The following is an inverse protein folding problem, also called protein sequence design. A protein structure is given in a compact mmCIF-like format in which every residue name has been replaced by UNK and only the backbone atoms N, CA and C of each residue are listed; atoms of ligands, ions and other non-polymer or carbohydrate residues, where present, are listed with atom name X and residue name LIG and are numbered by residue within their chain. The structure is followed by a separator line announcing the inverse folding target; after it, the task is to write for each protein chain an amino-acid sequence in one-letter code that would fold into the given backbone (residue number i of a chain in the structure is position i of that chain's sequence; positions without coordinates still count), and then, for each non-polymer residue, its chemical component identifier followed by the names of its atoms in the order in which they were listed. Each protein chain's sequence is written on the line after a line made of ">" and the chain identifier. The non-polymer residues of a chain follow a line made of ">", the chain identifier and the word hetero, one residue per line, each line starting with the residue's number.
data_IF_527878921956
#
_entry.id   IF_527878921956
#
_cell.length_a   1.000
_cell.length_b   1.000
_cell.length_c   1.000
_cell.angle_alpha   90.00
_cell.angle_beta   90.00
_cell.angle_gamma   90.00
#
_symmetry.space_group_name_H-M   'P 1'
#
loop_
_entity.id
_entity.type
_entity.pdbx_description
1 polymer ?
#
# COMPACT_ATOMS: atom_id res chain seq x y z
N UNK A 1 -19.02 40.64 -15.10
CA UNK A 1 -19.08 38.65 -14.19
C UNK A 1 -18.18 37.80 -14.60
N UNK A 2 -18.33 37.61 -16.26
CA UNK A 2 -17.63 36.62 -17.04
C UNK A 2 -16.15 37.05 -16.68
N UNK A 3 -15.59 37.78 -16.97
CA UNK A 3 -14.12 37.78 -16.23
C UNK A 3 -13.31 37.15 -15.00
N UNK A 4 -14.27 37.09 -14.09
CA UNK A 4 -13.91 36.41 -12.78
C UNK A 4 -14.04 34.78 -13.01
N UNK A 5 -14.87 34.35 -13.62
CA UNK A 5 -14.85 32.94 -13.52
C UNK A 5 -13.66 32.33 -14.34
N UNK A 6 -13.62 33.03 -15.62
CA UNK A 6 -12.35 33.04 -16.47
C UNK A 6 -10.92 33.17 -15.25
N UNK A 7 -10.72 33.65 -14.54
CA UNK A 7 -9.58 33.51 -13.63
C UNK A 7 -9.64 32.60 -12.63
N UNK A 8 -10.76 32.35 -12.02
CA UNK A 8 -10.89 31.26 -11.12
C UNK A 8 -10.58 29.91 -11.84
N UNK A 9 -11.22 29.34 -13.00
CA UNK A 9 -10.68 28.48 -13.51
C UNK A 9 -9.11 27.84 -14.02
N UNK A 10 -8.46 29.62 -14.41
CA UNK A 10 -7.42 29.37 -14.61
C UNK A 10 -6.32 29.13 -13.20
N UNK A 11 -6.73 29.61 -12.13
CA UNK A 11 -6.20 29.48 -10.85
C UNK A 11 -6.51 27.85 -10.11
N UNK A 12 -8.03 27.45 -10.50
CA UNK A 12 -8.15 26.09 -10.23
C UNK A 12 -7.15 24.90 -11.26
N UNK A 13 -7.34 25.02 -12.46
CA UNK A 13 -6.61 24.30 -13.06
C UNK A 13 -4.59 24.39 -12.74
N UNK A 14 -4.27 25.44 -12.74
CA UNK A 14 -3.04 25.41 -11.56
C UNK A 14 -2.77 24.77 -10.35
N UNK A 15 -3.83 25.07 -9.42
CA UNK A 15 -4.07 24.28 -8.39
C UNK A 15 -3.67 23.06 -8.11
N UNK A 16 -4.49 22.34 -9.39
CA UNK A 16 -4.93 20.63 -9.83
C UNK A 16 -3.41 20.08 -10.50
N UNK A 17 -2.91 21.16 -11.41
CA UNK A 17 -1.46 20.57 -12.05
C UNK A 17 -0.29 20.65 -11.14
N UNK A 18 0.06 21.53 -10.46
CA UNK A 18 0.56 21.55 -8.79
C UNK A 18 0.33 20.47 -8.37
N UNK A 19 -0.88 20.05 -7.85
CA UNK A 19 -1.06 19.07 -6.90
C UNK A 19 -0.66 18.03 -7.33
N UNK A 20 -0.81 17.54 -8.53
CA UNK A 20 -0.20 16.18 -9.62
C UNK A 20 1.00 16.25 -9.62
N UNK A 21 1.99 17.51 -9.78
CA UNK A 21 3.26 17.39 -10.06
C UNK A 21 3.82 16.89 -8.40
N UNK A 22 3.22 17.32 -7.46
CA UNK A 22 3.57 16.75 -5.92
C UNK A 22 3.02 15.92 -5.59
N UNK A 23 2.13 14.78 -6.39
CA UNK A 23 2.04 13.25 -6.23
C UNK A 23 2.86 12.92 -7.26
N UNK A 24 3.51 13.37 -8.13
CA UNK A 24 4.12 12.57 -8.99
C UNK A 24 5.64 12.58 -8.23
N UNK A 25 6.15 13.98 -7.68
CA UNK A 25 7.29 14.06 -6.96
C UNK A 25 7.48 13.37 -5.87
N UNK A 26 6.32 13.36 -4.55
CA UNK A 26 6.56 12.00 -3.92
C UNK A 26 6.42 10.43 -4.33
N UNK A 27 5.69 10.36 -5.36
CA UNK A 27 5.92 9.46 -6.18
C UNK A 27 7.29 8.39 -6.50
N UNK A 28 7.92 9.55 -6.70
CA UNK A 28 9.71 9.89 -7.50
C UNK A 28 10.47 9.54 -6.08
N UNK A 29 10.08 9.96 -4.46
CA UNK A 29 11.14 10.05 -3.50
C UNK A 29 10.93 8.34 -3.27
N UNK A 30 9.54 8.34 -2.68
CA UNK A 30 9.11 6.54 -2.81
C UNK A 30 9.83 5.84 -3.45
N UNK A 31 9.92 6.10 -4.67
CA UNK A 31 10.50 5.38 -6.09
C UNK A 31 11.58 5.07 -5.65
N UNK A 32 12.77 6.07 -5.18
CA UNK A 32 14.22 5.86 -4.76
C UNK A 32 14.15 5.29 -3.22
N UNK A 33 13.45 5.99 -2.37
CA UNK A 33 13.41 4.97 -0.98
C UNK A 33 13.05 3.45 -1.27
N UNK A 34 12.49 2.66 -2.02
CA UNK A 34 12.47 1.55 -2.32
C UNK A 34 13.75 0.71 -2.89
N UNK A 35 14.00 1.71 -4.00
CA UNK A 35 15.26 1.01 -4.79
C UNK A 35 16.44 1.07 -3.44
N UNK A 36 17.07 1.95 -3.04
CA UNK A 36 17.87 1.53 -1.45
C UNK A 36 17.24 0.68 -0.45
N UNK A 37 15.83 0.38 -0.17
CA UNK A 37 15.54 -0.62 0.76
C UNK A 37 16.12 -1.85 -0.40
N UNK A 38 15.58 -2.08 -1.18
CA UNK A 38 16.04 -3.41 -2.30
C UNK A 38 17.82 -3.71 -2.28
N UNK A 39 18.33 -2.61 -2.59
CA UNK A 39 20.13 -2.45 -2.11
C UNK A 39 20.39 -3.04 -1.12
N UNK A 40 20.00 -2.66 0.16
CA UNK A 40 20.02 -3.28 1.36
C UNK A 40 19.90 -4.29 1.53
N UNK A 41 18.82 -5.01 1.23
CA UNK A 41 18.43 -6.81 0.71
C UNK A 41 19.41 -7.25 0.28
N UNK A 42 19.62 -6.94 -0.70
CA UNK A 42 20.59 -7.58 -1.74
C UNK A 42 21.68 -7.73 -1.17
N UNK A 43 22.12 -6.96 -0.53
CA UNK A 43 23.81 -7.29 0.11
C UNK A 43 23.70 -7.94 1.20
N UNK A 44 22.59 -8.26 2.08
CA UNK A 44 22.80 -9.07 3.08
C UNK A 44 21.62 -10.79 3.32
N UNK A 45 21.45 -11.17 1.53
CA UNK A 45 20.50 -12.02 1.36
C UNK A 45 21.19 -12.97 0.56
N UNK A 46 22.18 -13.29 1.05
CA UNK A 46 22.97 -14.41 0.67
C UNK A 46 23.49 -15.97 1.44
N UNK A 47 22.62 -16.36 2.34
CA UNK A 47 22.33 -17.49 2.95
C UNK A 47 21.47 -17.95 4.01
N UNK A 48 20.68 -19.25 2.97
CA UNK A 48 20.05 -20.28 3.29
C UNK A 48 18.16 -19.87 2.98
N UNK A 49 17.36 -20.06 2.81
CA UNK A 49 17.24 -22.01 3.33
C UNK A 49 15.75 -21.99 1.94
N UNK A 50 16.34 -23.85 1.52
CA UNK A 50 15.24 -24.52 1.02
C UNK A 50 13.89 -25.42 1.97
N UNK A 51 13.04 -25.37 1.40
CA UNK A 51 12.09 -26.44 1.95
C UNK A 51 10.54 -25.91 2.06
N UNK A 52 10.03 -26.79 1.01
CA UNK A 52 8.21 -27.83 1.00
C UNK A 52 7.28 -27.20 1.32
N UNK A 53 6.58 -27.20 -0.06
CA UNK A 53 4.72 -28.00 0.25
C UNK A 53 3.89 -27.59 1.25
N UNK A 54 2.79 -27.49 0.69
CA UNK A 54 1.22 -27.69 0.85
C UNK A 54 0.25 -27.13 -0.02
N UNK A 55 -0.56 -27.65 -0.63
CA UNK A 55 -1.59 -28.01 -1.25
C UNK A 55 -2.77 -27.41 -0.86
N UNK A 56 -3.41 -26.01 -1.75
CA UNK A 56 -4.77 -26.16 -1.43
C UNK A 56 -5.14 -24.88 -2.87
N UNK A 57 -5.78 -25.68 -3.82
CA UNK A 57 -6.49 -24.88 -4.74
C UNK A 57 -8.05 -24.22 -4.33
N UNK A 58 -7.80 -22.85 -4.73
CA UNK A 58 -8.18 -22.05 -5.33
C UNK A 58 -8.05 -20.61 -5.57
N UNK A 59 -7.78 -19.63 -6.62
CA UNK A 59 -7.41 -18.67 -7.15
C UNK A 59 -6.29 -18.42 -6.19
N UNK A 60 -5.01 -18.60 -5.75
CA UNK A 60 -3.79 -18.27 -5.28
C UNK A 60 -2.53 -17.78 -6.27
N UNK A 61 -2.74 -18.20 -7.48
CA UNK A 61 -1.57 -17.50 -8.67
C UNK A 61 -1.33 -16.11 -8.30
N UNK A 62 -2.06 -15.32 -7.38
CA UNK A 62 -1.87 -14.01 -7.72
C UNK A 62 -1.19 -13.49 -6.12
N UNK A 63 -1.46 -14.50 -5.10
CA UNK A 63 -1.52 -14.04 -4.04
C UNK A 63 0.01 -14.68 -3.68
N UNK A 64 0.35 -16.11 -3.93
CA UNK A 64 1.51 -16.58 -4.36
C UNK A 64 2.89 -15.86 -4.65
N UNK A 65 2.94 -14.85 -5.56
CA UNK A 65 3.58 -13.90 -6.08
C UNK A 65 3.81 -12.44 -5.71
N UNK A 66 2.62 -12.05 -5.12
CA UNK A 66 2.44 -11.10 -4.07
C UNK A 66 3.47 -11.03 -2.54
N UNK A 67 2.83 -12.62 -2.20
CA UNK A 67 3.60 -12.70 -1.01
C UNK A 67 5.12 -12.79 -0.86
N UNK A 68 5.64 -13.15 -2.03
CA UNK A 68 7.03 -13.44 -2.71
C UNK A 68 8.00 -12.07 -3.10
N UNK A 69 7.26 -11.47 -3.34
CA UNK A 69 6.90 -9.65 -3.47
C UNK A 69 7.17 -8.49 -2.82
N UNK A 70 6.20 -8.39 -1.42
CA UNK A 70 5.91 -7.61 -0.87
C UNK A 70 6.54 -8.76 0.75
N UNK A 71 7.31 -8.27 1.71
CA UNK A 71 7.99 -8.76 2.48
C UNK A 71 6.92 -8.31 3.86
N UNK A 72 6.34 -9.50 4.88
CA UNK A 72 5.53 -9.33 5.35
C UNK A 72 5.14 -7.68 6.27
N UNK A 73 4.59 -7.59 7.19
CA UNK A 73 4.31 -5.99 7.94
C UNK A 73 4.54 -6.43 8.84
N UNK A 74 5.16 -5.74 9.76
CA UNK A 74 5.84 -5.73 11.44
C UNK A 74 4.54 -4.23 11.44
N UNK A 75 3.74 -4.19 12.17
CA UNK A 75 3.23 -3.39 12.84
C UNK A 75 4.14 -2.09 14.34
N UNK A 76 5.15 -3.08 14.54
CA UNK A 76 6.06 -2.00 15.24
C UNK A 76 7.31 -1.37 14.74
N UNK A 77 7.48 -1.85 13.73
CA UNK A 77 8.68 -1.05 12.75
C UNK A 77 8.55 -0.92 11.54
N UNK A 78 7.27 -1.03 10.86
CA UNK A 78 6.86 -0.63 9.68
C UNK A 78 5.84 0.71 9.64
N UNK A 79 6.50 1.43 8.67
CA UNK A 79 5.32 2.68 8.20
C UNK A 79 4.57 2.01 6.92
N UNK A 80 3.37 1.67 7.54
CA UNK A 80 1.93 0.99 6.73
C UNK A 80 1.67 2.09 5.56
N UNK A 81 1.96 3.40 5.80
CA UNK A 81 1.92 4.35 4.74
C UNK A 81 3.19 3.55 3.26
N UNK A 82 4.07 3.37 3.55
CA UNK A 82 5.11 2.93 2.84
C UNK A 82 4.40 1.28 2.14
N UNK A 83 4.57 0.47 3.15
CA UNK A 83 3.71 -0.65 3.30
C UNK A 83 2.63 -0.98 1.90
N UNK A 84 1.88 0.13 2.34
CA UNK A 84 0.57 0.52 1.36
C UNK A 84 0.82 0.47 -0.05
N UNK A 85 1.58 1.75 -0.08
CA UNK A 85 2.49 2.15 -1.93
C UNK A 85 2.62 1.22 -1.71
N UNK A 86 3.75 0.22 -1.41
CA UNK A 86 4.29 -1.09 -2.01
C UNK A 86 3.26 -2.21 -2.85
N UNK A 87 2.59 -2.49 -1.67
CA UNK A 87 1.45 -3.17 -2.09
C UNK A 87 0.41 -2.71 -3.37
N UNK A 88 0.39 -1.40 -3.55
CA UNK A 88 -0.60 -0.75 -4.35
C UNK A 88 0.20 -1.03 -6.38
N UNK A 89 1.46 -0.60 -5.99
CA UNK A 89 2.86 -0.59 -6.95
C UNK A 89 2.58 -2.37 -7.51
N UNK A 90 2.69 -3.30 -6.71
CA UNK A 90 2.85 -5.04 -7.16
C UNK A 90 1.52 -5.08 -7.74
N UNK A 91 1.00 -4.86 -6.80
CA UNK A 91 -0.91 -5.14 -7.11
C UNK A 91 -1.21 -4.57 -8.49
N UNK A 92 -0.93 -3.62 -9.02
CA UNK A 92 -0.82 -2.64 -10.31
C UNK A 92 0.24 -3.48 -11.35
N UNK A 93 1.20 -3.94 -11.08
CA UNK A 93 2.63 -4.56 -11.75
C UNK A 93 1.31 -6.28 -11.89
N UNK A 94 1.24 -6.47 -11.00
CA UNK A 94 0.43 -7.74 -11.68
C UNK A 94 -0.51 -7.84 -11.62
N UNK A 95 -1.15 -6.69 -12.35
CA UNK A 95 -2.72 -6.68 -13.24
C UNK A 95 -3.87 -6.72 -12.10
N UNK A 96 -3.45 -6.90 -11.15
CA UNK A 96 -4.90 -7.13 -10.12
C UNK A 96 -5.89 -6.14 -9.75
N UNK A 97 -6.96 -6.59 -10.39
CA UNK A 97 -8.62 -5.93 -10.17
C UNK A 97 -8.27 -5.13 -8.68
N UNK A 98 -8.71 -3.28 -8.58
CA UNK A 98 -8.78 -3.34 -7.63
C UNK A 98 -9.93 -3.59 -6.54
N UNK A 99 -11.08 -4.43 -6.87
CA UNK A 99 -11.87 -5.46 -6.07
C UNK A 99 -11.40 -6.29 -5.17
N UNK A 100 -10.72 -6.96 -5.79
CA UNK A 100 -9.55 -7.75 -5.51
C UNK A 100 -7.90 -7.67 -4.07
N UNK A 101 -7.67 -6.27 -4.21
CA UNK A 101 -6.74 -5.83 -3.48
C UNK A 101 -7.07 -6.03 -1.86
N UNK A 102 -8.41 -5.57 -1.71
CA UNK A 102 -8.62 -5.73 0.21
C UNK A 102 -8.56 -7.50 0.30
N UNK A 103 -8.21 -8.40 -0.51
CA UNK A 103 -8.52 -10.07 -0.16
C UNK A 103 -7.01 -10.03 -0.29
N UNK A 104 -6.21 -9.86 -1.41
CA UNK A 104 -4.52 -9.50 -1.30
C UNK A 104 -4.11 -8.85 -0.12
N UNK A 105 -4.05 -7.88 0.29
CA UNK A 105 -3.87 -6.84 1.32
C UNK A 105 -4.11 -7.90 2.57
N UNK A 106 -5.66 -8.47 2.62
CA UNK A 106 -5.63 -9.15 4.35
C UNK A 106 -4.74 -10.25 3.82
N UNK A 107 -4.36 -11.05 3.00
CA UNK A 107 -3.28 -12.11 3.15
C UNK A 107 -1.94 -11.89 3.56
N UNK A 108 -1.53 -10.46 3.56
CA UNK A 108 -0.24 -10.29 4.21
C UNK A 108 -0.12 -9.83 4.85
N UNK A 109 -1.02 -9.01 5.97
CA UNK A 109 -1.37 -8.43 7.15
C UNK A 109 -1.27 -9.31 8.13
N UNK A 110 -0.96 -8.90 9.10
CA UNK A 110 -0.75 -9.54 10.54
C UNK A 110 -2.33 -9.67 10.57
N UNK A 111 -2.68 -10.73 11.82
CA UNK A 111 -4.20 -11.04 12.39
C UNK A 111 -4.85 -10.21 12.93
N UNK A 112 -3.75 -9.86 13.97
CA UNK A 112 -4.71 -8.15 14.37
C UNK A 112 -5.04 -7.21 13.34
N UNK A 113 -4.32 -6.84 12.44
CA UNK A 113 -4.77 -5.85 11.47
C UNK A 113 -6.16 -6.39 10.53
N UNK A 114 -6.16 -7.82 10.20
CA UNK A 114 -6.96 -8.50 9.72
C UNK A 114 -8.26 -8.08 10.77
N UNK A 115 -8.80 -8.36 12.04
CA UNK A 115 -9.16 -8.62 12.98
C UNK A 115 -9.58 -7.38 13.04
N UNK A 116 -9.24 -5.73 12.95
CA UNK A 116 -9.50 -4.52 12.83
C UNK A 116 -10.17 -3.98 11.44
N UNK A 117 -9.84 -4.39 10.71
CA UNK A 117 -10.55 -4.56 9.50
C UNK A 117 -11.82 -5.17 9.10
N UNK A 118 -11.94 -6.46 9.82
CA UNK A 118 -13.31 -7.14 10.08
C UNK A 118 -14.05 -6.77 11.03
N UNK A 119 -13.83 -5.71 11.98
CA UNK A 119 -15.24 -5.42 12.41
C UNK A 119 -16.09 -4.15 11.70
N UNK A 120 -15.24 -3.75 10.85
CA UNK A 120 -15.88 -2.55 9.87
C UNK A 120 -17.20 -3.50 9.12
N UNK A 121 -18.09 -2.91 8.60
CA UNK A 121 -19.17 -3.38 7.99
C UNK A 121 -18.41 -3.98 6.07
N UNK A 122 -19.08 -5.05 5.79
CA UNK A 122 -18.51 -5.69 4.68
C UNK A 122 -18.30 -4.62 3.73
N UNK A 123 -18.81 -3.81 3.41
CA UNK A 123 -19.23 -2.87 2.29
C UNK A 123 -17.98 -1.98 2.20
N UNK A 124 -17.94 -1.69 3.54
CA UNK A 124 -16.41 -0.81 4.04
C UNK A 124 -15.38 -1.51 4.00
N UNK A 125 -15.30 -2.54 4.39
CA UNK A 125 -14.15 -3.88 4.57
C UNK A 125 -13.75 -4.43 2.85
N UNK A 126 -14.44 -4.38 1.88
CA UNK A 126 -14.13 -4.78 0.20
C UNK A 126 -13.78 -3.45 0.16
N UNK A 127 -13.79 -2.89 0.46
CA UNK A 127 -13.69 -0.68 0.22
C UNK A 127 -12.17 -0.37 -0.17
N UNK A 128 -10.74 -0.77 -0.90
CA UNK A 128 -9.47 -0.82 -0.55
C UNK A 128 -9.79 0.85 -0.04
N UNK A 129 -9.72 1.82 -0.63
CA UNK A 129 -9.79 3.44 -0.45
C UNK A 129 -10.21 3.16 1.04
N UNK A 130 -11.68 3.08 1.49
CA UNK A 130 -11.89 3.08 2.88
C UNK A 130 -10.93 2.20 3.88
N UNK A 131 -10.51 0.98 3.68
CA UNK A 131 -9.58 0.29 4.10
C UNK A 131 -8.14 0.74 4.64
N UNK A 132 -8.00 1.57 3.32
CA UNK A 132 -6.53 2.27 3.04
C UNK A 132 -6.34 3.52 3.88
N UNK A 133 -7.27 4.43 4.29
CA UNK A 133 -7.46 5.40 5.06
C UNK A 133 -8.05 5.26 6.84
N UNK A 134 -8.45 4.17 7.06
CA UNK A 134 -8.80 3.12 8.03
C UNK A 134 -7.62 3.22 8.73
N UNK A 135 -6.64 1.96 7.71
CA UNK A 135 -4.85 1.85 8.24
C UNK A 135 -4.15 3.30 8.78
N UNK A 136 -4.32 4.22 7.65
CA UNK A 136 -3.42 5.25 7.91
C UNK A 136 -3.68 6.13 9.05
N UNK A 137 -5.42 5.76 8.87
CA UNK A 137 -5.71 6.40 10.64
C UNK A 137 -5.07 5.82 12.21
N UNK A 138 -5.36 4.56 11.56
CA UNK A 138 -5.02 3.56 13.14
C UNK A 138 -3.41 3.81 13.36
N UNK A 139 -2.83 3.73 12.36
CA UNK A 139 -1.04 3.90 12.60
C UNK A 139 -0.48 5.80 12.69
N UNK A 140 -0.80 6.50 12.00
CA UNK A 140 -0.97 7.37 12.15
C UNK A 140 -0.93 8.53 13.07
N UNK A 141 -2.22 7.93 14.03
CA UNK A 141 -2.64 8.67 15.09
C UNK A 141 -2.13 7.51 16.26
N UNK A 142 -1.41 6.32 16.55
CA UNK A 142 -0.53 6.13 17.26
C UNK A 142 0.62 6.30 17.56
N UNK A 143 0.87 7.68 18.02
CA UNK A 143 2.52 8.21 19.02
C UNK A 143 2.83 6.33 19.74
N UNK A 144 2.24 5.98 19.78
CA UNK A 144 2.83 4.63 20.93
C UNK A 144 4.08 3.81 20.37
N UNK A 145 5.06 4.36 19.68
CA UNK A 145 6.74 3.22 20.23
C UNK A 145 7.56 4.89 19.52
N UNK A 146 7.28 5.28 20.46
CA UNK A 146 8.87 5.90 21.39
C UNK A 146 8.76 5.95 22.38
N UNK A 147 9.10 4.45 22.77
CA UNK A 147 9.43 4.09 24.50
C UNK A 147 10.64 3.47 24.57
#
# INVERSE_FOLDING_TARGET
>A
MEKRLEELERTEKIILEELVKEQALKEKELQLKFDLERFKIESGFRVNEESNDSTNTCSVTSNLNLKKLIPDFDPKQSDISLYLVIFERQAKRASIEKKEWVGQLLGLLPLEIVQFIAREPEEQAENYDYVKKLLLKRFKLSPEVFR
#
